data_IF_839922954482
#
_entry.id   IF_839922954482
#
_cell.length_a   1.000
_cell.length_b   1.000
_cell.length_c   1.000
_cell.angle_alpha   90.00
_cell.angle_beta   90.00
_cell.angle_gamma   90.00
#
_symmetry.space_group_name_H-M   'P 1'
#
loop_
_entity.id
_entity.type
_entity.pdbx_description
1 polymer ?
#
# COMPACT_ATOMS: atom_id res chain seq x y z
N UNK A 1 -13.21 41.58 -23.44
CA UNK A 1 -11.98 41.89 -22.05
C UNK A 1 -12.66 40.59 -21.50
N UNK A 2 -14.17 40.69 -20.73
CA UNK A 2 -14.35 40.24 -20.05
C UNK A 2 -14.91 38.56 -20.58
N UNK A 3 -14.72 37.93 -21.59
CA UNK A 3 -15.11 36.76 -22.28
C UNK A 3 -13.58 36.12 -21.59
N UNK A 4 -12.24 36.35 -21.97
CA UNK A 4 -11.80 36.04 -21.36
C UNK A 4 -10.98 35.69 -20.21
N UNK A 5 -11.59 36.75 -19.48
CA UNK A 5 -11.51 36.69 -17.93
C UNK A 5 -12.65 35.40 -17.43
N UNK A 6 -13.58 35.29 -18.08
CA UNK A 6 -14.39 33.99 -17.88
C UNK A 6 -14.08 32.77 -17.96
N UNK A 7 -13.60 32.23 -19.34
CA UNK A 7 -12.47 31.59 -19.44
C UNK A 7 -11.84 30.90 -18.95
N UNK A 8 -10.27 32.05 -18.41
CA UNK A 8 -9.35 31.82 -17.32
C UNK A 8 -10.05 31.25 -16.09
N UNK A 9 -10.85 31.64 -15.49
CA UNK A 9 -12.01 31.31 -13.84
C UNK A 9 -12.19 30.07 -14.25
N UNK A 10 -13.01 29.36 -15.41
CA UNK A 10 -13.00 27.84 -15.71
C UNK A 10 -12.19 27.01 -15.65
N UNK A 11 -11.04 27.22 -16.57
CA UNK A 11 -9.98 26.83 -16.27
C UNK A 11 -8.90 26.51 -15.03
N UNK A 12 -9.03 27.43 -14.44
CA UNK A 12 -8.19 27.66 -12.84
C UNK A 12 -9.52 26.92 -11.81
N UNK A 13 -10.27 26.55 -11.59
CA UNK A 13 -11.57 25.71 -11.59
C UNK A 13 -11.73 24.51 -11.71
N UNK A 14 -11.32 24.28 -12.86
CA UNK A 14 -11.14 22.39 -13.15
C UNK A 14 -10.02 22.43 -12.80
N UNK A 15 -8.77 23.22 -13.02
CA UNK A 15 -7.53 22.60 -12.39
C UNK A 15 -7.77 22.21 -11.15
N UNK A 16 -8.36 23.19 -9.90
CA UNK A 16 -8.57 23.03 -8.55
C UNK A 16 -8.99 21.86 -8.82
N UNK A 17 -10.51 21.32 -9.38
CA UNK A 17 -11.07 19.99 -8.83
C UNK A 17 -10.67 18.90 -9.58
N UNK A 18 -9.32 19.10 -10.72
CA UNK A 18 -8.49 17.73 -10.63
C UNK A 18 -7.46 17.54 -9.80
N UNK A 19 -6.92 18.60 -8.83
CA UNK A 19 -6.10 18.09 -7.74
C UNK A 19 -6.86 18.27 -6.52
N UNK A 20 -8.31 18.17 -5.90
CA UNK A 20 -8.61 18.17 -4.89
C UNK A 20 -9.69 16.31 -5.44
N UNK A 21 -9.28 16.09 -6.26
CA UNK A 21 -10.36 14.86 -6.07
C UNK A 21 -9.24 13.10 -5.67
N UNK A 22 -10.05 12.88 -4.92
CA UNK A 22 -9.19 11.87 -4.21
C UNK A 22 -9.28 10.41 -5.00
N UNK A 23 -9.98 10.29 -5.77
CA UNK A 23 -10.21 9.30 -6.47
C UNK A 23 -8.94 9.26 -7.80
N UNK A 24 -8.50 10.57 -8.27
CA UNK A 24 -7.45 10.54 -9.16
C UNK A 24 -6.05 10.34 -8.30
N UNK A 25 -5.70 11.00 -7.51
CA UNK A 25 -4.60 10.47 -6.52
C UNK A 25 -4.24 9.30 -6.45
N UNK A 26 -5.68 8.74 -5.75
CA UNK A 26 -5.65 6.90 -5.79
C UNK A 26 -5.10 6.25 -6.90
N UNK A 27 -6.02 6.70 -8.50
CA UNK A 27 -5.85 6.06 -9.41
C UNK A 27 -4.68 6.64 -10.06
N UNK A 28 -3.78 7.47 -10.30
CA UNK A 28 -2.41 7.53 -10.53
C UNK A 28 -1.20 6.68 -9.51
N UNK A 29 -1.73 6.42 -8.37
CA UNK A 29 -1.01 5.97 -7.19
C UNK A 29 -0.89 4.19 -8.06
N UNK A 30 -2.10 3.87 -7.64
CA UNK A 30 -2.22 2.66 -8.42
C UNK A 30 -1.56 2.35 -9.99
N UNK A 31 -1.96 3.27 -10.64
CA UNK A 31 -1.11 2.93 -12.32
C UNK A 31 1.09 3.14 -12.13
N UNK A 32 1.22 3.65 -10.95
CA UNK A 32 2.95 3.66 -10.73
C UNK A 32 3.44 2.42 -10.25
N UNK A 33 2.29 1.73 -9.69
CA UNK A 33 2.52 0.36 -8.55
C UNK A 33 2.18 -0.81 -10.26
N UNK A 34 1.40 -0.42 -10.92
CA UNK A 34 1.46 -1.28 -11.86
C UNK A 34 2.53 -1.18 -13.48
N UNK A 35 2.56 -0.47 -13.16
CA UNK A 35 3.80 0.08 -14.58
C UNK A 35 5.27 -0.78 -13.87
N UNK A 36 5.06 -0.29 -12.17
CA UNK A 36 6.73 -1.22 -11.90
C UNK A 36 6.35 -2.76 -12.09
N UNK A 37 5.00 -3.30 -11.50
CA UNK A 37 4.86 -4.84 -11.64
C UNK A 37 4.64 -5.33 -12.82
N UNK A 38 4.81 -4.52 -13.74
CA UNK A 38 5.24 -5.14 -15.29
C UNK A 38 6.18 -5.23 -15.46
N UNK A 39 7.17 -3.49 -15.27
CA UNK A 39 8.66 -4.04 -15.42
C UNK A 39 9.54 -5.09 -14.88
N UNK A 40 8.67 -5.41 -13.14
CA UNK A 40 9.39 -6.71 -12.41
C UNK A 40 9.15 -7.86 -13.42
N UNK A 41 8.09 -8.34 -14.41
CA UNK A 41 7.34 -9.03 -15.09
C UNK A 41 9.23 -9.34 -16.06
N UNK A 42 9.31 -8.31 -16.51
CA UNK A 42 10.38 -8.51 -17.87
C UNK A 42 12.03 -7.60 -17.45
N UNK A 43 11.90 -7.92 -16.20
CA UNK A 43 13.44 -7.70 -15.54
C UNK A 43 14.24 -8.75 -16.02
N UNK A 44 15.45 -8.31 -16.78
CA UNK A 44 16.56 -9.60 -18.01
C UNK A 44 17.68 -9.71 -16.23
N UNK A 45 18.08 -8.83 -15.17
CA UNK A 45 18.72 -9.19 -14.24
C UNK A 45 18.30 -9.47 -12.53
N UNK A 46 18.77 -10.05 -12.09
CA UNK A 46 18.28 -10.06 -10.13
C UNK A 46 18.14 -9.35 -9.60
N UNK A 47 19.50 -8.37 -9.58
CA UNK A 47 19.39 -7.02 -9.74
C UNK A 47 18.39 -5.90 -9.97
N UNK A 48 18.30 -6.08 -11.82
CA UNK A 48 17.19 -4.95 -11.96
C UNK A 48 15.89 -5.55 -10.85
N UNK A 49 15.67 -6.58 -11.14
CA UNK A 49 14.48 -7.55 -10.44
C UNK A 49 14.17 -7.10 -8.53
N UNK A 50 15.45 -6.55 -8.02
CA UNK A 50 15.84 -6.26 -6.79
C UNK A 50 15.37 -4.95 -6.41
N UNK A 51 15.83 -4.28 -7.14
CA UNK A 51 15.56 -2.39 -6.97
C UNK A 51 14.18 -2.44 -7.07
N UNK A 52 13.53 -3.11 -8.68
CA UNK A 52 12.05 -2.98 -9.04
C UNK A 52 10.95 -3.42 -7.87
N UNK A 53 11.63 -4.36 -7.32
CA UNK A 53 10.53 -5.08 -5.27
C UNK A 53 11.09 -3.94 -4.71
N UNK A 54 11.64 -3.30 -4.43
CA UNK A 54 12.14 -2.61 -3.34
C UNK A 54 11.23 -1.52 -3.63
N UNK A 55 11.15 -0.69 -4.69
CA UNK A 55 10.12 0.56 -5.02
C UNK A 55 8.72 -0.15 -4.85
N UNK A 56 8.73 -1.03 -5.31
CA UNK A 56 6.92 -1.45 -4.98
C UNK A 56 6.83 -2.04 -3.23
N UNK A 57 7.69 -2.15 -2.31
CA UNK A 57 7.36 -2.09 -1.07
C UNK A 57 7.51 -0.97 -0.39
N UNK A 58 8.32 0.08 -0.99
CA UNK A 58 8.00 1.47 -0.40
C UNK A 58 6.96 1.99 -0.50
N UNK A 59 6.19 1.79 -1.74
CA UNK A 59 5.61 1.95 -2.15
C UNK A 59 3.52 1.82 -1.44
N UNK A 60 4.02 0.14 -1.33
CA UNK A 60 3.15 -0.40 -0.61
C UNK A 60 2.70 -0.23 0.96
N UNK A 61 4.24 -0.17 1.37
CA UNK A 61 4.29 0.13 3.26
C UNK A 61 3.96 1.48 3.48
N UNK A 62 4.59 2.71 2.66
CA UNK A 62 4.27 4.09 2.85
C UNK A 62 2.49 4.41 1.45
N UNK A 63 1.63 3.34 1.53
CA UNK A 63 0.10 3.51 0.76
C UNK A 63 -0.84 3.99 2.13
N UNK A 64 -0.73 4.75 3.11
CA UNK A 64 -1.46 4.80 4.34
C UNK A 64 -1.60 6.13 4.04
N UNK A 65 -2.62 7.29 5.43
CA UNK A 65 -2.76 8.86 5.41
C UNK A 65 -1.85 8.88 5.93
N UNK A 66 -0.99 10.42 5.60
CA UNK A 66 -0.05 11.03 6.86
C UNK A 66 -0.05 10.72 8.25
N UNK A 67 -1.30 11.10 8.72
CA UNK A 67 -1.99 10.92 9.97
C UNK A 67 -1.95 9.78 10.57
N UNK A 68 -1.56 8.42 9.86
CA UNK A 68 -1.21 6.93 10.43
C UNK A 68 0.37 6.95 10.22
N UNK A 69 0.91 7.32 9.33
CA UNK A 69 2.53 7.29 9.39
C UNK A 69 3.02 7.55 10.70
N UNK A 70 2.46 7.23 11.97
CA UNK A 70 3.65 7.41 13.28
C UNK A 70 3.26 6.51 14.13
N UNK A 71 1.59 5.91 13.61
CA UNK A 71 1.40 4.72 14.39
C UNK A 71 1.82 3.38 13.66
N UNK A 72 2.04 2.95 12.01
CA UNK A 72 2.77 2.51 11.40
C UNK A 72 4.62 2.41 11.64
N UNK A 73 4.85 3.37 11.88
CA UNK A 73 6.21 3.42 12.13
C UNK A 73 6.56 2.54 14.10
N UNK A 74 5.54 2.67 14.88
CA UNK A 74 5.20 2.02 15.89
C UNK A 74 5.16 0.88 15.51
N UNK A 75 4.45 0.59 14.83
CA UNK A 75 3.96 -1.00 14.42
C UNK A 75 4.98 -1.83 13.75
N UNK A 76 6.06 -1.13 12.83
CA UNK A 76 6.78 -1.72 12.14
C UNK A 76 8.43 -1.68 13.40
N UNK A 77 8.41 -0.87 13.98
CA UNK A 77 9.49 -0.91 15.15
C UNK A 77 9.19 -2.29 16.12
N UNK A 78 7.95 -2.52 16.71
CA UNK A 78 7.63 -3.65 17.51
C UNK A 78 7.76 -4.72 17.00
N UNK A 79 7.30 -4.98 15.21
CA UNK A 79 7.55 -5.71 14.53
C UNK A 79 9.11 -6.36 14.35
N UNK A 80 10.25 -5.24 13.86
CA UNK A 80 11.96 -5.29 14.08
C UNK A 80 12.49 -5.85 14.97
N UNK A 81 11.94 -5.45 16.37
CA UNK A 81 12.02 -5.98 17.64
C UNK A 81 11.67 -7.28 18.06
N UNK A 82 10.88 -8.15 17.21
CA UNK A 82 10.42 -9.34 17.28
C UNK A 82 9.36 -9.38 18.74
N UNK A 83 8.66 -8.13 19.12
CA UNK A 83 7.65 -7.89 19.82
C UNK A 83 6.50 -8.10 18.93
N UNK A 84 6.16 -9.79 19.14
CA UNK A 84 5.25 -9.72 17.84
C UNK A 84 3.43 -9.72 18.24
N UNK A 85 3.24 -10.04 19.48
CA UNK A 85 2.07 -9.87 19.75
C UNK A 85 1.71 -8.18 20.23
N UNK A 86 2.64 -7.09 20.33
CA UNK A 86 2.47 -6.01 20.38
C UNK A 86 2.29 -5.46 18.96
N UNK A 87 2.85 -6.11 17.98
CA UNK A 87 3.30 -6.08 16.38
C UNK A 87 1.48 -5.91 15.79
N UNK A 88 1.52 -7.44 16.13
CA UNK A 88 -0.10 -7.98 15.86
C UNK A 88 -1.08 -6.53 16.29
N UNK A 89 -1.20 -6.83 17.74
CA UNK A 89 -2.11 -5.34 17.63
C UNK A 89 -1.99 -4.05 17.14
N UNK A 90 -0.51 -3.42 17.05
CA UNK A 90 -0.54 -2.11 16.15
C UNK A 90 -0.67 -2.14 15.18
N UNK A 91 -0.66 -3.02 14.13
CA UNK A 91 -1.31 -3.43 12.38
C UNK A 91 -2.83 -3.53 12.74
N UNK A 92 -3.54 -4.58 13.88
CA UNK A 92 -4.96 -5.14 13.82
C UNK A 92 -5.31 -3.38 13.84
N UNK A 93 -5.00 -2.35 14.96
CA UNK A 93 -5.33 -0.63 15.00
C UNK A 93 -5.30 -0.56 13.47
N UNK A 94 -4.46 -0.27 12.74
CA UNK A 94 -4.11 0.34 11.44
C UNK A 94 -5.03 -0.28 10.67
N UNK A 95 -5.42 -1.23 10.36
CA UNK A 95 -6.57 -2.36 9.89
C UNK A 95 -8.11 -1.43 9.29
N UNK A 96 -8.35 -1.73 11.02
CA UNK A 96 -9.27 -1.42 11.81
C UNK A 96 -9.73 0.09 11.05
N UNK A 97 -8.60 0.92 11.02
CA UNK A 97 -8.83 2.12 10.96
C UNK A 97 -8.75 2.35 9.22
N UNK A 98 -8.00 1.58 8.70
CA UNK A 98 -7.78 1.74 7.19
C UNK A 98 -7.45 0.52 6.90
N UNK A 99 -8.60 -0.02 6.68
CA UNK A 99 -8.98 -1.57 5.70
C UNK A 99 -8.54 -1.52 4.23
N UNK A 100 -8.41 -0.45 3.81
CA UNK A 100 -7.97 -0.53 2.66
C UNK A 100 -6.41 -0.29 2.32
N UNK A 101 -5.73 -0.87 3.50
CA UNK A 101 -4.37 -0.93 3.40
C UNK A 101 -3.83 -2.10 3.22
N UNK A 102 -3.67 -2.81 2.23
CA UNK A 102 -3.33 -4.21 1.96
C UNK A 102 -2.25 -4.42 2.65
N UNK A 103 -1.05 -3.73 2.61
CA UNK A 103 0.37 -3.99 3.39
C UNK A 103 -0.06 -3.95 5.06
N UNK A 104 -1.17 -3.67 5.47
CA UNK A 104 -1.17 -3.78 6.66
C UNK A 104 -1.22 -5.35 7.28
N UNK A 105 -2.57 -6.07 6.01
CA UNK A 105 -2.90 -7.23 6.67
C UNK A 105 -1.42 -8.06 6.13
N UNK A 106 -0.86 -7.61 5.07
CA UNK A 106 0.33 -8.41 4.57
C UNK A 106 1.27 -8.31 5.62
N UNK A 107 1.42 -7.54 6.60
CA UNK A 107 2.79 -7.79 7.79
C UNK A 107 2.00 -8.45 8.97
N UNK A 108 0.54 -7.95 9.22
CA UNK A 108 -0.14 -8.70 10.20
C UNK A 108 -0.25 -10.60 9.63
N UNK A 109 -0.79 -10.80 8.44
CA UNK A 109 -0.66 -11.97 8.20
C UNK A 109 1.13 -12.68 8.81
N UNK A 110 2.19 -12.13 8.55
CA UNK A 110 3.29 -12.54 8.50
C UNK A 110 3.62 -12.31 10.22
N UNK A 111 3.43 -11.76 10.48
CA UNK A 111 3.48 -11.86 12.22
C UNK A 111 2.77 -13.48 12.66
N UNK A 112 1.11 -13.59 12.11
CA UNK A 112 0.51 -14.54 12.50
C UNK A 112 1.19 -15.80 11.98
N UNK A 113 1.40 -15.83 11.16
CA UNK A 113 2.13 -17.03 10.68
C UNK A 113 3.64 -16.95 11.69
N UNK A 114 4.69 -16.22 11.87
CA UNK A 114 5.40 -16.37 13.28
C UNK A 114 4.76 -16.61 14.55
N UNK A 115 3.53 -16.37 15.08
CA UNK A 115 3.16 -16.94 16.14
C UNK A 115 2.54 -17.98 15.94
N UNK A 116 2.20 -18.60 15.05
CA UNK A 116 1.98 -20.41 14.47
C UNK A 116 0.23 -19.95 14.21
N UNK A 117 -0.25 -19.12 14.14
CA UNK A 117 -1.53 -18.54 13.30
C UNK A 117 -1.90 -18.64 12.65
N UNK A 118 -1.45 -19.95 11.87
CA UNK A 118 -1.90 -20.27 10.53
C UNK A 118 -3.19 -19.86 9.70
N UNK A 119 -4.41 -20.31 10.58
CA UNK A 119 -5.31 -19.72 9.81
C UNK A 119 -5.23 -18.10 9.68
N UNK A 120 -5.29 -17.61 10.81
CA UNK A 120 -5.44 -16.06 10.88
C UNK A 120 -4.65 -15.21 10.04
N UNK A 121 -3.72 -16.06 9.83
CA UNK A 121 -2.15 -15.77 8.59
C UNK A 121 -3.22 -15.91 7.22
N UNK A 122 -3.55 -17.07 6.29
CA UNK A 122 -4.57 -17.10 5.60
C UNK A 122 -5.84 -16.60 5.12
N UNK A 123 -6.76 -15.93 6.14
CA UNK A 123 -7.62 -15.12 5.81
C UNK A 123 -7.26 -13.73 5.92
N UNK A 124 -5.93 -13.25 6.50
CA UNK A 124 -5.13 -12.12 6.05
C UNK A 124 -4.95 -11.89 4.77
N UNK A 125 -3.72 -12.95 4.04
CA UNK A 125 -3.41 -13.22 3.04
C UNK A 125 -4.79 -12.97 2.13
N UNK A 126 -5.88 -13.51 2.35
CA UNK A 126 -7.16 -13.41 1.29
C UNK A 126 -7.32 -12.19 0.94
N UNK A 127 -7.67 -11.42 2.41
CA UNK A 127 -7.81 -10.04 2.65
C UNK A 127 -7.04 -9.24 1.69
N UNK A 128 -5.42 -9.30 1.42
CA UNK A 128 -4.45 -8.32 0.86
C UNK A 128 -4.81 -8.78 -1.02
N UNK A 129 -4.87 -10.01 -1.09
CA UNK A 129 -5.04 -10.60 -2.57
C UNK A 129 -6.06 -9.93 -3.06
N UNK A 130 -7.37 -9.71 -2.08
CA UNK A 130 -8.63 -9.10 -2.52
C UNK A 130 -8.70 -7.69 -2.96
N UNK A 131 -7.20 -6.85 -2.05
CA UNK A 131 -7.36 -5.43 -2.68
C UNK A 131 -5.96 -5.16 -3.16
N UNK A 132 -5.64 -5.79 -3.67
CA UNK A 132 -4.00 -6.42 -4.44
C UNK A 132 -3.71 -7.49 -4.91
N UNK A 133 -4.11 -8.35 -6.26
CA UNK A 133 -4.68 -9.65 -7.06
C UNK A 133 -2.60 -9.98 -7.04
N UNK A 134 -1.74 -9.08 -7.28
CA UNK A 134 -0.61 -8.98 -7.62
C UNK A 134 0.54 -8.62 -6.69
N UNK A 135 0.11 -8.78 -5.57
CA UNK A 135 0.82 -8.75 -4.22
C UNK A 135 2.12 -9.85 -4.17
N UNK A 136 2.69 -9.95 -4.84
CA UNK A 136 3.87 -11.17 -4.90
C UNK A 136 4.22 -11.54 -3.34
N UNK A 137 4.20 -10.96 -2.16
CA UNK A 137 4.38 -11.28 -1.35
C UNK A 137 3.29 -12.14 -0.42
N UNK A 138 2.11 -11.49 -0.72
CA UNK A 138 1.06 -12.18 -0.59
C UNK A 138 0.99 -13.60 -1.06
N UNK A 139 1.07 -13.66 -2.44
CA UNK A 139 1.19 -14.69 -3.33
C UNK A 139 2.00 -15.77 -2.73
N UNK A 140 3.48 -15.27 -2.63
CA UNK A 140 4.40 -16.17 -2.15
C UNK A 140 3.65 -16.83 -0.36
N UNK A 141 3.30 -16.50 0.79
CA UNK A 141 2.78 -16.48 1.56
C UNK A 141 1.57 -17.49 1.42
N UNK A 142 0.65 -17.73 0.10
CA UNK A 142 -0.51 -18.72 0.26
C UNK A 142 -0.30 -19.88 -0.45
N UNK A 143 0.73 -20.41 -0.83
CA UNK A 143 1.15 -22.00 -1.08
C UNK A 143 1.76 -22.04 0.16
#
# INVERSE_FOLDING_TARGET
MIYKIKIFVYYSLFLTFLLINPNILFSQKNLNVENLLNKLQIAQTNDEAKKIREQIWNKWIYAIPKDAQQNLKYALNEFNSGRLLSAEKAFTYLIKKYPNYAEGWNKRATIRYMLNDLEGSLNDIQSVLKLQPRHFGAIAGSG
#
